data_IF_498536701393
#
_entry.id   IF_498536701393
#
_cell.length_a   1.000
_cell.length_b   1.000
_cell.length_c   1.000
_cell.angle_alpha   90.00
_cell.angle_beta   90.00
_cell.angle_gamma   90.00
#
_symmetry.space_group_name_H-M   'P 1'
#
loop_
_entity.id
_entity.type
_entity.pdbx_description
1 polymer ?
#
# COMPACT_ATOMS: atom_id res chain seq x y z
N UNK A 1 -14.90 -4.79 -17.16
CA UNK A 1 -15.02 -5.17 -15.38
C UNK A 1 -14.85 -3.74 -14.86
N UNK A 2 -16.31 -3.49 -14.18
CA UNK A 2 -16.22 -2.65 -13.01
C UNK A 2 -15.44 -2.80 -11.84
N UNK A 3 -14.20 -1.67 -12.10
CA UNK A 3 -12.87 -1.74 -11.14
C UNK A 3 -13.76 -2.03 -9.81
N UNK A 4 -13.39 -2.35 -8.46
CA UNK A 4 -14.51 -2.57 -7.41
C UNK A 4 -13.77 -1.16 -6.31
N UNK A 5 -13.18 -0.08 -6.75
CA UNK A 5 -13.22 1.15 -6.20
C UNK A 5 -14.66 1.83 -6.68
N UNK A 6 -15.37 1.39 -7.48
CA UNK A 6 -16.29 1.97 -8.52
C UNK A 6 -17.35 2.01 -7.32
N UNK A 7 -17.36 0.56 -6.70
CA UNK A 7 -18.22 -0.05 -5.81
C UNK A 7 -18.55 0.16 -4.55
N UNK A 8 -17.04 0.66 -4.35
CA UNK A 8 -16.92 0.83 -2.84
C UNK A 8 -16.57 2.13 -2.34
N UNK A 9 -16.39 3.12 -3.26
CA UNK A 9 -16.41 4.65 -3.06
C UNK A 9 -16.37 5.10 -4.56
N UNK A 10 -18.11 5.20 -5.16
CA UNK A 10 -17.75 5.91 -6.43
C UNK A 10 -17.63 7.43 -6.27
N UNK A 11 -17.82 8.38 -5.07
CA UNK A 11 -16.95 9.63 -5.27
C UNK A 11 -15.11 9.58 -5.22
N UNK A 12 -14.76 8.79 -4.92
CA UNK A 12 -13.40 8.32 -5.24
C UNK A 12 -13.10 8.21 -6.57
N UNK A 13 -13.28 6.92 -6.83
CA UNK A 13 -13.41 6.69 -8.33
C UNK A 13 -13.40 7.53 -9.33
N UNK A 14 -14.80 8.62 -9.39
CA UNK A 14 -14.48 9.84 -10.25
C UNK A 14 -13.76 10.64 -9.99
N UNK A 15 -13.10 10.78 -8.81
CA UNK A 15 -12.42 11.60 -8.55
C UNK A 15 -10.77 11.33 -8.97
N UNK A 16 -10.24 10.29 -9.16
CA UNK A 16 -9.37 9.72 -9.69
C UNK A 16 -9.02 9.87 -11.21
N UNK A 17 -10.74 9.32 -12.01
CA UNK A 17 -11.22 8.66 -13.27
C UNK A 17 -11.16 10.75 -14.17
N UNK A 18 -10.80 11.48 -12.94
CA UNK A 18 -10.70 12.90 -13.31
C UNK A 18 -9.20 13.71 -13.55
N UNK A 19 -8.79 12.77 -13.05
CA UNK A 19 -7.01 13.26 -12.99
C UNK A 19 -6.40 13.00 -14.82
N UNK A 20 -5.58 13.90 -15.19
CA UNK A 20 -5.60 14.01 -16.26
C UNK A 20 -3.75 12.91 -16.72
N UNK A 21 -4.36 12.35 -17.99
CA UNK A 21 -3.14 11.42 -18.25
C UNK A 21 -1.76 11.78 -17.75
N UNK A 22 -1.68 13.21 -18.47
CA UNK A 22 -0.13 13.57 -17.98
C UNK A 22 0.39 13.92 -16.43
N UNK A 23 -0.92 14.08 -16.13
CA UNK A 23 -0.64 14.14 -14.15
C UNK A 23 -0.33 12.67 -13.22
N UNK A 24 -1.03 11.51 -14.30
CA UNK A 24 -1.30 10.42 -13.68
C UNK A 24 -0.32 9.66 -12.83
N UNK A 25 1.05 9.80 -13.01
CA UNK A 25 2.33 9.50 -13.16
C UNK A 25 2.58 10.21 -11.73
N UNK A 26 2.41 11.30 -11.39
CA UNK A 26 2.35 12.10 -10.31
C UNK A 26 1.43 11.88 -9.75
N UNK A 27 0.26 11.86 -9.49
CA UNK A 27 -0.60 11.42 -8.93
C UNK A 27 -0.55 10.53 -7.96
N UNK A 28 0.04 9.30 -9.54
CA UNK A 28 0.35 7.61 -8.49
C UNK A 28 1.25 7.67 -7.33
N UNK A 29 2.60 8.99 -7.81
CA UNK A 29 3.54 8.88 -6.81
C UNK A 29 3.53 10.01 -5.56
N UNK A 30 2.40 10.49 -5.66
CA UNK A 30 2.17 11.57 -4.34
C UNK A 30 1.31 10.70 -3.33
N UNK A 31 0.08 10.19 -4.37
CA UNK A 31 -0.49 9.21 -3.35
C UNK A 31 0.31 8.03 -2.64
N UNK A 32 0.95 7.37 -3.14
CA UNK A 32 1.98 6.47 -2.68
C UNK A 32 2.83 6.10 -1.41
N UNK A 33 3.12 7.60 -1.71
CA UNK A 33 3.80 8.68 -0.55
C UNK A 33 3.40 8.62 0.34
N UNK A 34 2.31 8.99 0.48
CA UNK A 34 1.39 9.86 1.94
C UNK A 34 0.84 8.40 2.05
N UNK A 35 0.26 7.22 1.61
CA UNK A 35 0.07 6.29 1.96
C UNK A 35 1.27 5.98 3.67
N UNK A 36 2.19 5.65 3.37
CA UNK A 36 3.53 5.14 3.83
C UNK A 36 4.38 6.22 4.76
N UNK A 37 4.15 7.41 4.40
CA UNK A 37 4.60 8.16 5.24
C UNK A 37 5.17 8.56 6.79
N UNK A 38 4.04 8.40 7.41
CA UNK A 38 3.50 7.83 8.81
C UNK A 38 4.32 6.59 9.16
N UNK A 39 4.48 5.48 8.81
CA UNK A 39 5.37 4.42 8.74
C UNK A 39 6.59 4.47 8.82
N UNK A 40 7.34 5.08 9.13
CA UNK A 40 8.70 5.94 8.93
C UNK A 40 9.77 5.06 9.60
N UNK A 41 9.41 3.98 10.60
CA UNK A 41 9.97 2.61 10.42
C UNK A 41 10.57 1.75 9.36
N UNK A 42 9.59 1.43 8.84
CA UNK A 42 9.41 0.58 7.44
C UNK A 42 9.99 1.41 6.58
N UNK A 43 9.17 2.44 6.17
CA UNK A 43 9.88 3.42 4.98
C UNK A 43 11.57 4.13 4.94
N UNK A 44 12.57 3.65 6.43
CA UNK A 44 13.55 3.70 5.93
C UNK A 44 14.43 2.46 6.24
N UNK A 45 13.40 1.45 6.45
CA UNK A 45 14.37 0.33 6.20
C UNK A 45 15.13 -0.17 4.51
N UNK A 46 16.02 -1.17 4.88
CA UNK A 46 16.86 -1.69 3.57
C UNK A 46 15.84 -1.90 2.69
N UNK A 47 14.82 -2.05 2.62
CA UNK A 47 13.80 -3.11 1.88
C UNK A 47 13.08 -1.95 1.00
N UNK A 48 11.88 -1.50 2.11
CA UNK A 48 11.53 -0.01 1.36
C UNK A 48 12.02 1.05 1.39
N UNK A 49 13.15 1.39 2.00
CA UNK A 49 13.81 2.60 1.86
C UNK A 49 14.07 3.07 0.39
N UNK A 50 14.55 2.45 -0.09
CA UNK A 50 15.03 2.75 -2.06
C UNK A 50 13.58 3.06 -2.46
N UNK A 51 12.52 2.22 -2.52
CA UNK A 51 11.47 2.40 -3.28
C UNK A 51 10.43 3.83 -2.64
N UNK A 52 11.17 4.00 -1.05
CA UNK A 52 10.39 4.97 -1.04
C UNK A 52 11.03 6.52 -1.71
N UNK A 53 12.05 6.25 -1.33
CA UNK A 53 13.43 7.52 -2.07
C UNK A 53 12.88 7.52 -3.45
N UNK A 54 13.00 6.59 -4.12
CA UNK A 54 12.60 6.74 -5.55
C UNK A 54 11.27 7.29 -5.91
N UNK A 55 10.18 7.19 -4.95
CA UNK A 55 8.95 7.99 -5.13
C UNK A 55 9.40 9.48 -4.46
N UNK A 56 10.23 9.69 -3.83
CA UNK A 56 10.23 10.67 -2.73
C UNK A 56 10.86 11.83 -4.05
N UNK A 57 11.55 11.09 -4.93
CA UNK A 57 12.59 11.85 -5.98
C UNK A 57 12.14 11.80 -7.78
N UNK A 58 10.70 11.97 -7.81
CA UNK A 58 10.07 11.38 -9.16
C UNK A 58 10.37 10.70 -9.90
N UNK A 59 10.77 9.61 -9.22
CA UNK A 59 11.43 8.11 -9.93
C UNK A 59 12.85 8.20 -10.27
N UNK A 60 13.81 9.39 -9.64
CA UNK A 60 15.24 8.97 -9.48
C UNK A 60 15.53 7.69 -9.22
N UNK A 61 16.44 6.68 -9.70
CA UNK A 61 17.05 5.94 -9.07
C UNK A 61 16.05 4.37 -9.46
N UNK A 62 15.04 4.76 -9.97
CA UNK A 62 14.55 3.13 -10.77
C UNK A 62 15.02 2.21 -11.90
N UNK A 63 16.11 2.79 -12.24
CA UNK A 63 16.64 1.95 -13.26
C UNK A 63 18.10 1.02 -12.18
N UNK A 64 18.13 1.11 -11.03
CA UNK A 64 19.81 0.78 -10.34
C UNK A 64 19.39 -0.61 -10.18
N UNK A 65 20.34 -1.51 -10.42
CA UNK A 65 20.03 -2.86 -9.32
C UNK A 65 19.93 -3.09 -7.71
N UNK A 66 19.85 -1.55 -7.32
CA UNK A 66 19.40 -1.34 -5.53
C UNK A 66 18.29 -1.06 -5.72
N UNK A 67 17.49 -0.21 -6.95
CA UNK A 67 16.08 -0.29 -6.83
C UNK A 67 15.21 -1.94 -7.04
N UNK A 68 15.97 -2.57 -8.02
CA UNK A 68 15.78 -3.40 -8.44
C UNK A 68 15.83 -4.91 -7.36
N UNK A 69 16.67 -4.90 -6.58
CA UNK A 69 16.67 -5.92 -5.57
C UNK A 69 16.08 -5.47 -4.57
N UNK A 70 15.98 -4.25 -4.18
CA UNK A 70 14.68 -3.34 -3.05
C UNK A 70 13.60 -3.73 -3.69
N UNK A 71 12.86 -4.23 -4.66
CA UNK A 71 11.95 -4.36 -5.08
C UNK A 71 11.27 -5.56 -5.33
N UNK A 72 12.02 -6.46 -5.31
CA UNK A 72 12.40 -7.81 -5.23
C UNK A 72 12.21 -8.39 -3.83
N UNK A 73 13.03 -7.79 -3.17
CA UNK A 73 12.78 -8.03 -1.70
C UNK A 73 11.55 -7.93 -0.91
N UNK A 74 10.89 -6.54 -1.34
CA UNK A 74 9.76 -6.12 -0.67
C UNK A 74 8.45 -6.65 -1.18
N UNK A 75 8.55 -7.44 -2.68
CA UNK A 75 7.51 -7.88 -2.86
C UNK A 75 7.31 -9.33 -1.77
N UNK A 76 8.21 -9.94 -1.80
CA UNK A 76 8.81 -10.89 -0.37
C UNK A 76 8.26 -10.53 0.75
N UNK A 77 8.48 -9.77 1.01
CA UNK A 77 8.34 -9.25 2.86
C UNK A 77 6.94 -9.14 2.50
N UNK A 78 6.10 -8.28 1.34
CA UNK A 78 4.69 -7.91 1.52
C UNK A 78 3.84 -9.53 1.64
N UNK A 79 4.41 -10.28 0.69
CA UNK A 79 3.35 -11.56 0.71
C UNK A 79 3.63 -12.22 2.21
N UNK A 80 5.16 -12.33 2.64
CA UNK A 80 5.21 -12.68 4.45
C UNK A 80 3.80 -11.88 4.85
N UNK A 81 3.79 -10.79 5.17
CA UNK A 81 2.91 -10.23 5.97
C UNK A 81 1.41 -10.31 5.74
N UNK A 82 1.15 -10.51 4.20
CA UNK A 82 0.24 -10.72 3.95
C UNK A 82 -0.88 -12.23 4.88
N UNK A 83 0.26 -12.98 4.66
CA UNK A 83 0.53 -14.26 5.93
C UNK A 83 0.67 -14.11 7.51
N UNK A 84 1.28 -13.68 7.76
CA UNK A 84 1.14 -13.03 8.94
C UNK A 84 -0.64 -12.41 9.17
N UNK A 85 -0.46 -11.77 8.76
CA UNK A 85 -2.39 -10.93 8.67
C UNK A 85 -3.13 -11.86 8.62
N UNK A 86 -3.26 -13.23 7.77
CA UNK A 86 -4.17 -14.24 7.88
C UNK A 86 -4.03 -15.21 9.43
N UNK A 87 -2.90 -15.45 9.68
CA UNK A 87 -2.52 -16.09 10.88
C UNK A 87 -3.07 -15.43 11.82
N UNK A 88 -2.70 -13.41 12.29
CA UNK A 88 -3.41 -12.72 12.88
C UNK A 88 -5.00 -12.77 12.87
N UNK A 89 -5.74 -12.60 11.98
CA UNK A 89 -7.27 -13.17 12.21
C UNK A 89 -7.51 -14.31 12.41
N UNK A 90 -6.80 -15.49 12.52
CA UNK A 90 -7.20 -16.59 12.39
C UNK A 90 -7.38 -17.10 14.06
N UNK A 91 -6.34 -16.56 14.46
CA UNK A 91 -5.61 -16.10 16.12
C UNK A 91 -6.93 -15.71 16.73
N UNK A 92 -7.34 -14.34 16.42
CA UNK A 92 -8.06 -13.45 16.66
C UNK A 92 -9.67 -14.14 16.34
N UNK A 93 -10.02 -14.89 15.57
CA UNK A 93 -10.95 -15.58 15.00
C UNK A 93 -11.63 -17.10 16.31
N UNK A 94 -10.23 -17.26 16.58
CA UNK A 94 -10.35 -18.92 17.82
C UNK A 94 -10.47 -19.71 16.61
N UNK A 95 -9.75 -19.52 15.18
CA UNK A 95 -9.60 -20.70 14.72
C UNK A 95 -7.98 -21.14 14.76
N UNK A 96 -7.27 -20.71 15.17
CA UNK A 96 -5.99 -20.74 15.72
C UNK A 96 -5.57 -20.77 17.26
N UNK A 97 -5.03 -21.54 17.46
CA UNK A 97 -4.69 -21.20 19.40
C UNK A 97 -3.45 -20.83 19.43
N UNK A 98 -4.00 -19.83 20.50
CA UNK A 98 -2.79 -18.57 20.91
C UNK A 98 -1.55 -19.37 21.54
N UNK A 99 0.14 -19.22 21.34
CA UNK A 99 0.63 -20.69 21.47
C UNK A 99 0.79 -20.25 23.00
N UNK A 100 1.51 -21.43 23.92
CA UNK A 100 1.78 -20.86 25.46
C UNK A 100 2.45 -19.60 26.32
N UNK A 101 2.15 -19.02 26.56
CA UNK A 101 2.83 -17.49 27.14
C UNK A 101 2.67 -16.34 26.20
N UNK A 102 1.65 -16.79 25.06
CA UNK A 102 1.58 -15.42 24.30
C UNK A 102 -0.17 -15.00 24.61
N UNK A 103 -0.14 -13.46 24.60
CA UNK A 103 -0.92 -13.07 24.44
C UNK A 103 -1.92 -12.85 23.19
N UNK A 104 -3.37 -13.31 23.14
CA UNK A 104 -4.05 -13.39 22.48
C UNK A 104 -3.86 -11.68 21.37
N UNK A 105 -4.06 -12.19 20.10
CA UNK A 105 -3.99 -10.52 19.34
C UNK A 105 -5.04 -10.00 19.72
N UNK A 106 -5.15 -8.48 19.23
CA UNK A 106 -6.49 -7.49 19.35
C UNK A 106 -6.74 -7.48 18.31
N UNK A 107 -8.12 -7.03 18.38
CA UNK A 107 -8.54 -6.44 16.74
C UNK A 107 -8.12 -5.29 16.39
N UNK A 108 -7.55 -4.16 16.80
CA UNK A 108 -6.17 -3.41 16.49
C UNK A 108 -4.94 -3.93 16.06
N UNK A 109 -4.59 -4.47 16.89
CA UNK A 109 -3.27 -5.02 16.03
C UNK A 109 -3.59 -5.42 14.89
N UNK A 110 -4.32 -6.75 14.02
CA UNK A 110 -4.52 -6.86 13.40
C UNK A 110 -4.87 -5.67 12.18
N UNK A 111 -6.09 -5.09 12.71
CA UNK A 111 -6.08 -3.61 11.54
C UNK A 111 -5.30 -2.79 11.53
N UNK A 112 -4.10 -2.58 12.18
CA UNK A 112 -2.60 -2.08 11.99
C UNK A 112 -1.71 -2.54 11.06
N UNK A 113 -1.92 -3.81 11.15
CA UNK A 113 -1.24 -5.03 10.18
C UNK A 113 -1.85 -5.28 9.39
N UNK A 114 -3.29 -5.45 8.85
CA UNK A 114 -3.94 -5.31 7.65
C UNK A 114 -3.46 -3.76 6.97
N UNK A 115 -3.77 -2.70 7.53
CA UNK A 115 -3.58 -1.49 7.19
C UNK A 115 -2.18 -1.01 6.55
N UNK A 116 -1.36 -1.40 7.35
CA UNK A 116 0.30 -1.31 7.04
C UNK A 116 0.39 -2.03 5.52
N UNK A 117 -0.24 -3.37 5.33
CA UNK A 117 0.21 -4.03 3.96
C UNK A 117 -0.55 -3.67 2.75
N UNK A 118 -1.88 -3.32 3.19
CA UNK A 118 -2.40 -2.48 2.23
C UNK A 118 -1.84 -0.93 1.07
N UNK A 119 -0.93 -0.53 2.80
CA UNK A 119 -0.01 0.65 2.22
C UNK A 119 1.02 0.31 1.67
N UNK A 120 1.78 -0.53 1.62
CA UNK A 120 3.08 -1.69 0.80
C UNK A 120 2.85 -1.62 -0.42
N UNK A 121 1.69 -2.35 0.09
CA UNK A 121 0.98 -2.49 -1.65
C UNK A 121 0.58 -1.71 -2.59
N UNK A 122 0.49 -0.38 -2.07
CA UNK A 122 0.41 0.56 -3.10
C UNK A 122 1.37 1.37 -3.45
N UNK A 123 2.49 1.33 -2.44
CA UNK A 123 3.31 2.04 -2.56
C UNK A 123 4.40 0.62 -3.85
N UNK A 124 4.40 -0.54 -3.91
CA UNK A 124 4.86 -1.75 -4.79
C UNK A 124 3.55 -1.05 -5.94
N UNK A 125 2.93 -0.96 -6.03
CA UNK A 125 1.64 -0.88 -7.29
C UNK A 125 2.20 0.69 -8.03
N UNK A 126 2.46 1.34 -7.62
CA UNK A 126 3.09 2.94 -7.83
C UNK A 126 4.09 2.36 -9.02
N UNK A 127 5.10 1.52 -9.07
CA UNK A 127 6.12 1.11 -9.77
C UNK A 127 6.11 0.54 -10.94
N UNK A 128 4.46 -0.19 -11.08
CA UNK A 128 4.39 -0.81 -12.12
C UNK A 128 4.16 -0.23 -13.84
N UNK A 129 4.34 -0.82 -14.52
CA UNK A 129 4.05 -0.32 -16.01
C UNK A 129 2.69 -1.04 -16.56
N UNK A 130 1.26 -0.68 -17.14
CA UNK A 130 1.79 0.80 -17.53
C UNK A 130 0.43 1.54 -16.34
N UNK A 131 0.51 2.78 -16.34
CA UNK A 131 -0.12 3.70 -15.30
C UNK A 131 -1.32 4.10 -15.59
N UNK A 132 -2.02 3.61 -16.36
CA UNK A 132 -3.60 4.05 -16.59
C UNK A 132 -4.71 3.66 -15.44
N UNK A 133 -5.25 2.67 -15.23
CA UNK A 133 -5.63 1.70 -14.42
C UNK A 133 -4.91 1.42 -12.54
N UNK A 134 -3.60 2.15 -12.86
CA UNK A 134 -2.97 1.74 -11.74
C UNK A 134 -3.36 3.32 -10.07
N UNK A 135 -3.51 4.11 -10.66
CA UNK A 135 -4.05 5.18 -10.16
C UNK A 135 -5.56 4.86 -9.50
N UNK A 136 -6.45 4.01 -9.53
CA UNK A 136 -7.69 3.40 -9.33
C UNK A 136 -7.32 2.35 -8.04
N UNK A 137 -6.39 1.53 -8.40
CA UNK A 137 -5.56 0.39 -7.80
C UNK A 137 -4.73 0.60 -6.74
N UNK A 138 -4.18 2.06 -6.61
CA UNK A 138 -3.17 2.22 -5.80
C UNK A 138 -4.60 3.47 -4.90
N UNK A 139 -5.25 4.38 -5.27
CA UNK A 139 -6.41 4.63 -4.22
C UNK A 139 -7.32 3.73 -3.70
N UNK A 140 -7.74 2.49 -3.95
CA UNK A 140 -8.50 1.87 -3.42
C UNK A 140 -7.16 0.78 -2.62
N UNK A 141 -6.00 0.52 -2.87
CA UNK A 141 -5.41 -0.35 -1.54
C UNK A 141 -5.11 0.83 -0.83
N UNK A 142 -4.96 2.30 -1.01
CA UNK A 142 -5.43 3.20 0.41
C UNK A 142 -6.12 3.23 0.87
N UNK A 143 -7.49 3.09 0.78
CA UNK A 143 -8.97 3.01 1.23
C UNK A 143 -8.55 1.67 2.00
N UNK A 144 -8.56 0.80 1.86
CA UNK A 144 -8.15 -0.49 2.63
C UNK A 144 -7.12 -0.17 3.45
N UNK A 145 -5.99 0.35 3.09
CA UNK A 145 -4.81 0.70 4.04
C UNK A 145 -5.24 1.76 5.34
N UNK A 146 -6.89 2.13 5.31
CA UNK A 146 -7.37 2.85 6.51
C UNK A 146 -7.29 4.46 6.23
N UNK A 147 -7.24 4.82 4.69
CA UNK A 147 -7.52 6.29 4.35
C UNK A 147 -8.88 6.52 4.07
N UNK A 148 -9.20 7.70 4.54
CA UNK A 148 -10.01 8.00 3.78
C UNK A 148 -10.64 8.82 2.66
N UNK A 149 -11.74 8.76 1.82
CA UNK A 149 -11.83 9.05 0.72
C UNK A 149 -11.48 10.94 0.63
N UNK A 150 -11.33 11.46 1.51
CA UNK A 150 -11.27 12.80 1.57
C UNK A 150 -9.82 13.05 1.71
N UNK A 151 -9.16 11.74 2.59
CA UNK A 151 -7.25 12.25 2.64
C UNK A 151 -6.70 11.86 0.71
N UNK A 152 -7.45 10.82 0.30
CA UNK A 152 -6.99 10.22 -0.82
C UNK A 152 -7.28 11.65 -1.66
N UNK A 153 -8.42 12.29 -1.97
CA UNK A 153 -8.96 13.76 -3.42
C UNK A 153 -7.86 14.22 -2.61
N UNK A 154 -7.14 14.59 -1.82
CA UNK A 154 -7.08 16.07 -1.71
C UNK A 154 -5.00 16.07 -1.89
N UNK A 155 -4.95 14.32 -2.08
CA UNK A 155 -3.56 14.68 -2.84
C UNK A 155 -3.35 14.37 -4.63
N UNK A 156 -4.53 13.84 -5.43
CA UNK A 156 -5.13 13.67 -6.64
C UNK A 156 -4.44 15.52 -7.53
#
# INVERSE_FOLDING_TARGET
MTHPLVLTSPGLAAAVAGVSKEKTASAVAALAREGVQSTSAYTQGPVWGPLYGALANSGAGVGTDEFRAARDAARNELRSHEIDGFELLARLEGRVAVKPGELPPTRGEYESHRNLTWRLRAMLLAFNDPYQDQLLDVAHCLRNGGMSDSEITSKL
#
